data_IF_387858795064
#
_entry.id   IF_387858795064
#
_cell.length_a   1.000
_cell.length_b   1.000
_cell.length_c   1.000
_cell.angle_alpha   90.00
_cell.angle_beta   90.00
_cell.angle_gamma   90.00
#
_symmetry.space_group_name_H-M   'P 1'
#
loop_
_entity.id
_entity.type
_entity.pdbx_description
1 polymer ?
#
# COMPACT_ATOMS: atom_id res chain seq x y z
N UNK A 1 -47.64 -37.79 39.60
CA UNK A 1 -47.04 -38.38 38.87
C UNK A 1 -47.22 -37.33 37.62
N UNK A 2 -46.31 -37.28 37.09
CA UNK A 2 -45.48 -37.40 35.67
C UNK A 2 -44.69 -35.54 35.31
N UNK A 3 -43.50 -35.94 35.64
CA UNK A 3 -42.82 -34.70 34.88
C UNK A 3 -42.58 -33.94 33.81
N UNK A 4 -42.68 -33.00 33.55
CA UNK A 4 -43.06 -31.93 32.74
C UNK A 4 -41.51 -31.33 32.37
N UNK A 5 -40.72 -32.62 31.97
CA UNK A 5 -39.15 -31.96 31.51
C UNK A 5 -38.86 -31.24 30.80
N UNK A 6 -38.74 -29.60 31.15
CA UNK A 6 -38.70 -28.57 30.52
C UNK A 6 -37.21 -29.32 29.42
N UNK A 7 -37.21 -29.02 28.85
CA UNK A 7 -35.96 -29.27 27.78
C UNK A 7 -35.45 -28.26 27.48
N UNK A 8 -34.43 -27.53 28.56
CA UNK A 8 -33.20 -26.67 28.49
C UNK A 8 -32.50 -26.63 27.11
N UNK A 9 -33.09 -26.06 25.77
CA UNK A 9 -32.10 -26.06 24.76
C UNK A 9 -30.96 -24.90 25.10
N UNK A 10 -29.72 -25.59 24.86
CA UNK A 10 -28.74 -25.22 25.29
C UNK A 10 -28.91 -23.99 23.73
N UNK A 11 -28.81 -22.80 24.46
CA UNK A 11 -28.01 -21.65 23.60
C UNK A 11 -26.88 -21.81 22.78
N UNK A 12 -26.58 -22.28 21.82
CA UNK A 12 -25.46 -22.72 20.83
C UNK A 12 -24.70 -20.93 20.41
N UNK A 13 -24.15 -20.95 21.35
CA UNK A 13 -23.68 -19.62 20.91
C UNK A 13 -22.50 -19.90 19.62
N UNK A 14 -22.79 -19.73 18.48
CA UNK A 14 -22.45 -19.36 17.52
C UNK A 14 -21.02 -18.54 17.21
N UNK A 15 -20.18 -18.09 17.87
CA UNK A 15 -18.84 -17.60 17.86
C UNK A 15 -18.81 -17.32 16.19
N UNK A 16 -19.06 -16.41 15.47
CA UNK A 16 -18.79 -16.20 14.23
C UNK A 16 -17.55 -16.04 14.27
N UNK A 17 -16.47 -16.93 13.92
CA UNK A 17 -15.34 -17.07 13.24
C UNK A 17 -15.37 -15.98 12.17
N UNK A 18 -15.36 -14.47 12.34
CA UNK A 18 -14.80 -13.80 11.41
C UNK A 18 -14.04 -14.25 10.36
N UNK A 19 -14.00 -14.51 8.53
CA UNK A 19 -13.09 -15.06 7.80
C UNK A 19 -12.03 -14.01 7.91
N UNK A 20 -10.94 -14.50 8.51
CA UNK A 20 -9.26 -13.40 8.78
C UNK A 20 -9.48 -13.00 7.24
N UNK A 21 -9.87 -11.66 6.85
CA UNK A 21 -10.03 -11.04 5.86
C UNK A 21 -8.84 -11.45 4.61
N UNK A 22 -8.94 -11.73 3.80
CA UNK A 22 -8.17 -12.26 2.22
C UNK A 22 -6.77 -11.45 2.52
N UNK A 23 -5.78 -11.62 3.18
CA UNK A 23 -4.80 -10.50 2.50
C UNK A 23 -3.73 -11.00 1.28
N UNK A 24 -4.40 -10.10 0.20
CA UNK A 24 -4.09 -10.29 -1.33
C UNK A 24 -2.51 -10.28 -1.14
N UNK A 25 -2.31 -10.75 -1.67
CA UNK A 25 -0.68 -10.91 -1.69
C UNK A 25 -0.18 -9.49 -2.24
N UNK A 26 0.16 -8.97 -1.92
CA UNK A 26 0.89 -7.77 -2.21
C UNK A 26 2.00 -7.90 -3.33
N UNK A 27 1.49 -7.18 -4.62
CA UNK A 27 2.22 -7.27 -5.97
C UNK A 27 3.63 -7.22 -5.92
N UNK A 28 4.91 -8.06 -6.42
CA UNK A 28 5.85 -7.91 -6.12
C UNK A 28 6.41 -6.81 -6.70
N UNK A 29 6.86 -5.88 -5.58
CA UNK A 29 7.14 -3.97 -6.01
C UNK A 29 8.48 -4.11 -7.06
N UNK A 30 9.52 -5.22 -7.06
CA UNK A 30 10.81 -4.79 -7.59
C UNK A 30 10.30 -5.56 -8.90
N UNK A 31 9.10 -5.86 -9.69
CA UNK A 31 8.89 -6.63 -11.04
C UNK A 31 7.83 -5.34 -11.16
N UNK A 32 6.99 -4.78 -10.39
CA UNK A 32 6.41 -3.50 -10.82
C UNK A 32 7.05 -2.16 -11.49
N UNK A 33 8.56 -2.34 -10.87
CA UNK A 33 9.64 -0.87 -10.86
C UNK A 33 10.24 -1.42 -11.96
N UNK A 34 10.31 -2.32 -12.76
CA UNK A 34 10.59 -2.70 -13.71
C UNK A 34 10.42 -1.85 -15.09
N UNK A 35 8.97 -1.18 -14.97
CA UNK A 35 8.16 -0.17 -15.46
C UNK A 35 8.63 0.95 -15.56
N UNK A 36 9.20 1.48 -14.12
CA UNK A 36 10.16 2.73 -13.66
C UNK A 36 10.97 2.74 -14.10
N UNK A 37 11.74 1.99 -14.13
CA UNK A 37 13.58 1.76 -14.33
C UNK A 37 13.91 1.70 -15.86
N UNK A 38 13.10 2.42 -16.52
CA UNK A 38 13.27 3.13 -17.56
C UNK A 38 13.53 4.42 -17.90
N UNK A 39 13.36 5.38 -16.89
CA UNK A 39 13.52 7.04 -16.46
C UNK A 39 14.24 6.85 -15.32
N UNK A 40 13.71 6.21 -13.98
CA UNK A 40 14.26 6.38 -13.12
C UNK A 40 15.52 5.54 -12.94
N UNK A 41 15.92 5.03 -13.85
CA UNK A 41 16.92 3.69 -14.06
C UNK A 41 16.74 2.72 -12.76
N UNK A 42 17.97 1.20 -12.98
CA UNK A 42 17.57 0.60 -12.17
C UNK A 42 17.90 0.46 -10.67
N UNK A 43 19.02 1.50 -10.26
CA UNK A 43 19.30 1.55 -9.01
C UNK A 43 18.55 3.01 -8.84
N UNK A 44 17.18 3.13 -8.89
CA UNK A 44 16.22 4.36 -8.83
C UNK A 44 17.47 6.09 -9.04
N UNK A 45 18.63 6.09 -9.24
CA UNK A 45 19.15 7.35 -9.28
C UNK A 45 18.70 8.52 -9.78
N UNK A 46 17.56 8.15 -10.71
CA UNK A 46 17.13 8.96 -11.91
C UNK A 46 18.36 9.64 -13.10
N UNK A 47 17.86 10.56 -13.83
CA UNK A 47 19.14 11.51 -14.45
C UNK A 47 18.94 12.92 -14.64
N UNK A 48 20.22 13.65 -13.67
CA UNK A 48 19.77 15.00 -13.28
C UNK A 48 19.05 15.89 -14.22
N UNK A 49 18.21 16.64 -13.97
CA UNK A 49 17.60 17.75 -15.06
C UNK A 49 16.55 17.07 -16.02
N UNK A 50 16.48 15.81 -15.66
CA UNK A 50 15.29 14.92 -16.89
C UNK A 50 14.37 14.36 -15.96
N UNK A 51 15.00 13.07 -14.83
CA UNK A 51 14.43 12.13 -14.04
C UNK A 51 14.46 12.39 -12.34
N UNK A 52 13.54 12.46 -11.68
CA UNK A 52 14.12 12.77 -10.17
C UNK A 52 14.80 11.41 -9.33
N UNK A 53 15.47 11.67 -9.09
CA UNK A 53 15.68 10.42 -8.04
C UNK A 53 14.96 10.11 -7.01
N UNK A 54 14.26 8.72 -6.99
CA UNK A 54 13.61 8.01 -6.23
C UNK A 54 13.98 7.00 -4.84
N UNK A 55 15.45 7.27 -4.25
CA UNK A 55 16.66 6.59 -3.01
C UNK A 55 15.87 7.05 -1.92
N UNK A 56 15.58 8.66 -1.75
CA UNK A 56 15.63 9.64 -0.70
C UNK A 56 14.26 9.91 -0.43
N UNK A 57 13.70 10.53 -1.30
CA UNK A 57 12.58 11.17 -1.32
C UNK A 57 11.03 10.19 -1.23
N UNK A 58 11.09 9.29 -1.52
CA UNK A 58 10.17 8.27 -1.99
C UNK A 58 9.61 7.91 -0.09
N UNK A 59 10.75 7.24 0.00
CA UNK A 59 11.15 6.79 1.80
C UNK A 59 10.72 7.71 2.54
N UNK A 60 11.25 8.87 2.25
CA UNK A 60 10.94 9.74 3.66
C UNK A 60 9.06 9.95 3.79
N UNK A 61 8.33 10.42 2.44
CA UNK A 61 7.32 10.26 1.95
C UNK A 61 6.08 9.31 2.50
N UNK A 62 6.81 7.54 2.29
CA UNK A 62 5.63 7.03 2.44
C UNK A 62 5.73 6.79 3.61
N UNK A 63 6.76 7.17 5.00
CA UNK A 63 6.37 7.60 6.09
C UNK A 63 5.25 8.29 6.67
N UNK A 64 4.65 8.92 5.76
CA UNK A 64 3.25 9.94 6.17
C UNK A 64 2.25 9.05 5.53
N UNK A 65 0.88 9.93 6.53
CA UNK A 65 -0.02 8.88 5.71
C UNK A 65 -0.78 10.75 4.19
N UNK A 66 -0.13 11.76 4.65
CA UNK A 66 -0.09 12.54 3.43
C UNK A 66 0.94 11.88 2.32
N UNK A 67 2.20 12.09 2.61
CA UNK A 67 2.89 11.51 1.48
C UNK A 67 2.50 10.01 1.04
N UNK A 68 2.02 9.23 1.47
CA UNK A 68 1.67 8.21 0.95
C UNK A 68 0.33 8.70 -0.07
N UNK A 69 -0.45 9.46 0.13
CA UNK A 69 -1.21 10.10 -0.71
C UNK A 69 -0.87 10.22 -1.69
N UNK A 70 0.44 11.63 -1.81
CA UNK A 70 0.89 11.99 -2.84
C UNK A 70 1.96 11.44 -3.95
N UNK A 71 2.78 10.10 -3.06
CA UNK A 71 2.84 8.81 -3.73
C UNK A 71 2.55 8.19 -5.10
N UNK A 72 0.79 8.04 -4.15
CA UNK A 72 -0.29 7.34 -5.07
C UNK A 72 -0.97 8.18 -6.10
N UNK A 73 -0.85 9.54 -5.51
CA UNK A 73 -1.46 11.04 -6.81
C UNK A 73 -0.55 10.58 -8.11
N UNK A 74 0.99 10.52 -7.76
CA UNK A 74 1.91 10.73 -8.87
C UNK A 74 1.53 9.60 -9.50
N UNK A 75 1.42 8.26 -9.19
CA UNK A 75 1.41 7.50 -10.30
C UNK A 75 0.58 7.24 -11.09
N UNK A 76 -0.75 7.83 -10.10
CA UNK A 76 -2.25 7.38 -10.87
C UNK A 76 -2.35 8.66 -11.77
N UNK A 77 -2.49 10.01 -11.69
CA UNK A 77 -2.23 11.28 -12.35
C UNK A 77 -1.43 12.03 -12.69
N UNK A 78 -0.29 11.16 -12.61
CA UNK A 78 0.94 11.88 -13.02
C UNK A 78 1.10 13.07 -12.41
N UNK A 79 2.64 13.77 -12.80
CA UNK A 79 3.35 14.59 -12.15
C UNK A 79 3.81 15.97 -13.31
N UNK A 80 3.47 17.08 -13.02
CA UNK A 80 4.22 18.25 -13.56
C UNK A 80 4.18 19.24 -13.46
N UNK A 81 4.87 20.11 -14.35
CA UNK A 81 5.43 21.37 -13.56
C UNK A 81 6.81 20.75 -12.70
N UNK A 82 7.21 22.63 -12.27
CA UNK A 82 8.41 22.35 -11.53
C UNK A 82 8.57 21.56 -10.33
N UNK A 83 9.63 20.97 -10.02
CA UNK A 83 10.03 20.11 -9.14
C UNK A 83 11.22 20.12 -8.50
N UNK A 84 11.47 20.49 -7.21
CA UNK A 84 12.72 20.13 -6.36
C UNK A 84 12.65 19.05 -5.90
N UNK A 85 13.73 17.98 -5.83
CA UNK A 85 14.34 17.06 -5.08
C UNK A 85 15.84 16.82 -5.02
N UNK A 86 16.08 16.80 -3.46
CA UNK A 86 17.23 16.86 -3.31
C UNK A 86 17.76 18.41 -3.57
N UNK A 87 17.06 19.24 -3.35
CA UNK A 87 17.75 21.37 -3.89
C UNK A 87 17.55 21.08 -5.31
N UNK A 88 17.64 20.56 -6.18
CA UNK A 88 18.00 20.62 -7.72
C UNK A 88 16.63 20.57 -8.10
N UNK A 89 16.45 21.21 -9.15
CA UNK A 89 15.08 21.65 -10.15
C UNK A 89 15.48 20.51 -11.29
#
# INVERSE_FOLDING_TARGET
MSMRRAMVLPAALATLALPAGMASAAADGAKVYQRCAACHLPTGKGVPGAFPPLQSDVRALAGTVAGRRYLALAVTRGLSGPLTVEGKT
#
